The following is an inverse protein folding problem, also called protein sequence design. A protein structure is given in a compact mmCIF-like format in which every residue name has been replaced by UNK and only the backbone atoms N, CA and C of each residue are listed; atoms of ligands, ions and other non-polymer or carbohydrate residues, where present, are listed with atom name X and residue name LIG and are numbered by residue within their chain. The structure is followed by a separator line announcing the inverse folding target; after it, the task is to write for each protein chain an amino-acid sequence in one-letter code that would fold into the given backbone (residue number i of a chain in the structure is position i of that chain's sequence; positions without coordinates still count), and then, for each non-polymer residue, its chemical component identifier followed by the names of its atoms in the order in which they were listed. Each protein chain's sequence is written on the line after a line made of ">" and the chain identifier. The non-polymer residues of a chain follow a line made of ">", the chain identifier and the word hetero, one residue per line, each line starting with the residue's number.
data_IF_351068233347
#
_entry.id   IF_351068233347
#
_cell.length_a   1.000
_cell.length_b   1.000
_cell.length_c   1.000
_cell.angle_alpha   90.00
_cell.angle_beta   90.00
_cell.angle_gamma   90.00
#
_symmetry.space_group_name_H-M   'P 1'
#
loop_
_entity.id
_entity.type
_entity.pdbx_description
1 polymer ?
#
# COMPACT_ATOMS: atom_id res chain seq x y z
N UNK A 1 -13.81 16.25 2.03
CA UNK A 1 -13.85 15.22 1.74
C UNK A 1 -14.68 13.94 2.73
N UNK A 2 -14.95 12.92 1.88
CA UNK A 2 -15.80 11.74 1.98
C UNK A 2 -15.21 10.69 3.47
N UNK A 3 -13.97 11.28 4.41
CA UNK A 3 -14.14 10.16 5.36
C UNK A 3 -13.26 9.41 5.69
N UNK A 4 -12.75 8.72 4.26
CA UNK A 4 -11.38 7.55 3.92
C UNK A 4 -10.30 8.04 4.10
N UNK A 5 -9.56 7.40 4.13
CA UNK A 5 -7.71 7.00 4.15
C UNK A 5 -6.80 6.56 3.00
N UNK A 6 -5.93 7.09 2.62
CA UNK A 6 -5.16 6.44 1.52
C UNK A 6 -3.81 6.54 2.13
N UNK A 7 -2.86 5.70 1.71
CA UNK A 7 -1.51 5.29 1.74
C UNK A 7 -0.56 4.40 1.24
N UNK A 8 0.28 4.57 1.16
CA UNK A 8 1.05 3.40 0.17
C UNK A 8 0.88 2.21 0.60
N UNK A 9 1.45 0.96 0.33
CA UNK A 9 1.34 -0.07 0.85
C UNK A 9 2.21 -0.96 1.88
N UNK A 10 3.34 0.10 2.04
CA UNK A 10 4.14 0.26 3.40
C UNK A 10 3.28 0.71 4.79
N UNK A 11 2.08 1.61 4.40
CA UNK A 11 1.29 2.22 5.81
C UNK A 11 1.46 3.69 5.55
N UNK A 12 2.72 4.29 5.08
CA UNK A 12 2.77 5.68 4.72
C UNK A 12 1.64 6.49 3.93
N UNK A 13 2.11 7.91 4.57
CA UNK A 13 1.17 8.50 4.16
C UNK A 13 1.39 9.00 2.13
N UNK A 14 0.86 9.15 1.45
CA UNK A 14 1.78 10.16 0.22
C UNK A 14 1.92 10.92 0.03
N UNK A 15 3.52 11.47 -0.35
CA UNK A 15 4.19 12.75 -0.68
C UNK A 15 3.87 13.12 -2.12
N UNK A 16 2.76 14.11 -2.19
CA UNK A 16 2.87 14.53 -3.40
C UNK A 16 3.67 15.82 -3.56
N UNK A 17 4.81 16.05 -2.71
CA UNK A 17 5.53 17.40 -3.09
C UNK A 17 6.53 16.88 -3.89
N UNK A 18 6.94 15.75 -4.55
CA UNK A 18 7.63 15.15 -5.70
C UNK A 18 7.88 15.90 -6.93
N UNK A 19 6.73 16.44 -7.23
CA UNK A 19 6.32 16.76 -8.60
C UNK A 19 5.52 15.67 -9.51
N UNK A 20 5.53 15.52 -10.82
CA UNK A 20 4.62 14.89 -11.40
C UNK A 20 4.03 13.40 -11.19
N UNK A 21 5.21 12.74 -10.09
CA UNK A 21 5.16 11.05 -10.62
C UNK A 21 4.46 11.00 -8.30
N UNK A 22 4.02 9.98 -8.16
CA UNK A 22 4.84 9.53 -6.86
C UNK A 22 5.81 8.63 -6.69
N UNK A 23 6.60 8.81 -5.99
CA UNK A 23 7.63 8.02 -5.39
C UNK A 23 7.28 7.18 -4.72
N UNK A 24 6.63 5.98 -4.85
CA UNK A 24 5.71 4.72 -4.70
C UNK A 24 6.59 3.47 -4.40
N UNK A 25 7.12 2.76 -4.45
CA UNK A 25 8.14 1.52 -4.21
C UNK A 25 6.55 0.57 -4.24
N UNK A 26 5.51 0.50 -3.26
CA UNK A 26 4.88 -0.55 -3.17
C UNK A 26 3.28 -0.16 -3.05
N UNK A 27 2.58 0.03 -4.41
CA UNK A 27 1.43 0.73 -4.54
C UNK A 27 1.03 1.65 -3.93
N UNK A 28 -0.47 1.58 -3.68
CA UNK A 28 -1.44 2.48 -3.06
C UNK A 28 -2.57 1.55 -2.27
N UNK A 29 -2.95 2.38 -1.26
CA UNK A 29 -4.13 1.46 -0.52
C UNK A 29 -4.81 2.54 -0.12
N UNK A 30 -6.52 2.48 -0.86
CA UNK A 30 -7.34 3.79 -0.39
C UNK A 30 -8.99 2.81 0.00
N UNK A 31 -8.92 3.11 1.02
CA UNK A 31 -10.15 2.67 1.90
C UNK A 31 -10.44 3.18 3.35
N UNK A 32 -11.48 3.31 3.95
CA UNK A 32 -12.42 3.66 5.30
C UNK A 32 -11.10 3.58 6.61
N UNK A 33 -11.20 4.29 7.65
CA UNK A 33 -10.71 4.38 8.90
C UNK A 33 -11.00 2.70 9.18
N UNK A 34 -12.12 2.06 9.06
CA UNK A 34 -12.39 0.80 9.78
C UNK A 34 -11.23 -0.21 9.17
N UNK A 35 -11.40 -0.21 7.81
CA UNK A 35 -10.78 -1.41 7.54
C UNK A 35 -9.03 -1.22 7.08
N UNK A 36 -8.64 -0.03 7.26
CA UNK A 36 -7.21 0.51 7.08
C UNK A 36 -6.07 -0.40 7.88
N UNK A 37 -6.33 -0.88 8.99
CA UNK A 37 -5.44 -1.87 9.61
C UNK A 37 -5.81 -3.49 8.97
N UNK A 38 -6.89 -3.87 8.83
CA UNK A 38 -6.00 -5.37 8.27
C UNK A 38 -6.25 -5.26 7.06
N UNK A 39 -6.77 -4.65 5.58
CA UNK A 39 -6.09 -4.70 4.96
C UNK A 39 -4.73 -4.09 4.46
N UNK A 40 -4.30 -3.15 5.37
CA UNK A 40 -2.54 -2.73 5.33
C UNK A 40 -2.05 -4.42 5.38
N UNK A 41 -2.26 -5.18 6.49
CA UNK A 41 -1.88 -6.18 6.98
C UNK A 41 -1.87 -7.41 6.24
N UNK A 42 -3.21 -7.68 5.35
CA UNK A 42 -3.17 -8.17 4.27
C UNK A 42 -2.35 -8.17 2.99
N UNK A 43 -2.51 -7.11 2.81
CA UNK A 43 -1.31 -6.70 1.64
C UNK A 43 -0.08 -6.60 1.87
N UNK A 44 0.51 -6.46 2.83
CA UNK A 44 1.91 -6.87 3.44
C UNK A 44 2.30 -8.24 3.79
N UNK A 45 1.28 -8.99 4.24
CA UNK A 45 1.81 -10.62 3.96
C UNK A 45 1.49 -11.15 2.46
N UNK A 46 0.89 -10.41 1.77
CA UNK A 46 0.53 -11.17 0.55
C UNK A 46 1.77 -11.13 -0.26
N UNK A 47 2.62 -9.46 -0.15
CA UNK A 47 3.55 -9.09 -0.73
C UNK A 47 4.96 -9.83 -0.60
N UNK A 48 5.10 -10.13 0.74
CA UNK A 48 5.89 -10.98 1.29
C UNK A 48 6.17 -12.20 1.04
N UNK A 49 4.30 -13.19 0.71
CA UNK A 49 4.50 -14.41 0.17
C UNK A 49 5.25 -14.64 -0.99
N UNK A 50 5.01 -13.41 -2.06
CA UNK A 50 5.03 -13.25 -3.28
C UNK A 50 6.66 -13.36 -4.06
N UNK A 51 7.38 -12.50 -2.66
CA UNK A 51 8.38 -12.28 -2.58
C UNK A 51 9.29 -13.60 -2.39
N UNK A 52 9.06 -14.55 -1.48
CA UNK A 52 9.10 -15.52 -1.26
C UNK A 52 8.79 -16.92 -2.21
N UNK A 53 8.42 -16.90 -3.18
CA UNK A 53 8.10 -17.82 -4.09
C UNK A 53 9.25 -18.15 -4.96
N UNK A 54 9.42 -19.38 -5.57
CA UNK A 54 10.64 -19.48 -6.13
C UNK A 54 10.13 -18.94 -7.54
N UNK A 55 11.21 -18.34 -8.51
CA UNK A 55 10.89 -18.22 -10.40
C UNK A 55 10.67 -19.37 -10.06
N UNK A 56 9.78 -19.55 -11.38
CA UNK A 56 9.27 -20.86 -12.28
C UNK A 56 10.55 -20.86 -13.14
N UNK A 57 11.34 -21.71 -13.76
CA UNK A 57 12.40 -21.65 -14.16
C UNK A 57 11.91 -22.09 -15.30
#
# INVERSE_FOLDING_TARGET
>A
EAGGVVTDASGNDLDFSKGRFLDVDTGIIATNKQLMPSLLKSVQEAIKEKSQAPSPL
#
